data_IF_683022703677
#
_entry.id   IF_683022703677
#
_cell.length_a   1.000
_cell.length_b   1.000
_cell.length_c   1.000
_cell.angle_alpha   90.00
_cell.angle_beta   90.00
_cell.angle_gamma   90.00
#
_symmetry.space_group_name_H-M   'P 1'
#
loop_
_entity.id
_entity.type
_entity.pdbx_description
1 polymer ?
#
# COMPACT_ATOMS: atom_id res chain seq x y z
N UNK A 1 -11.20 14.45 3.07
CA UNK A 1 -11.72 12.98 2.65
C UNK A 1 -10.55 11.52 3.25
N UNK A 2 -9.37 11.54 3.27
CA UNK A 2 -8.53 10.54 3.27
C UNK A 2 -8.82 10.43 5.19
N UNK A 3 -8.19 11.22 5.49
CA UNK A 3 -8.11 11.53 7.19
C UNK A 3 -9.32 10.51 7.82
N UNK A 4 -10.45 11.23 7.38
CA UNK A 4 -11.67 10.34 8.01
C UNK A 4 -11.69 8.98 7.85
N UNK A 5 -11.48 8.78 6.33
CA UNK A 5 -11.11 6.86 6.35
C UNK A 5 -10.05 6.29 7.01
N UNK A 6 -9.14 6.82 7.34
CA UNK A 6 -8.11 6.62 8.26
C UNK A 6 -8.35 6.13 9.35
N UNK A 7 -9.26 7.34 10.00
CA UNK A 7 -9.55 7.14 11.61
C UNK A 7 -10.97 5.85 11.16
N UNK A 8 -11.42 6.12 10.12
CA UNK A 8 -12.68 4.89 10.45
C UNK A 8 -12.28 3.16 10.19
N UNK A 9 -11.15 3.53 9.46
CA UNK A 9 -9.90 2.39 9.57
C UNK A 9 -9.63 2.03 11.03
N UNK A 10 -8.95 2.32 12.01
CA UNK A 10 -8.14 2.78 12.98
C UNK A 10 -9.01 2.29 14.35
N UNK A 11 -10.60 1.96 14.00
CA UNK A 11 -11.81 1.59 14.74
C UNK A 11 -11.56 0.04 14.51
N UNK A 12 -10.87 -0.15 13.43
CA UNK A 12 -11.00 -2.06 13.04
C UNK A 12 -9.53 -2.24 13.90
N UNK A 13 -9.78 -3.04 14.96
CA UNK A 13 -8.99 -3.45 15.62
C UNK A 13 -8.85 -4.75 15.17
N UNK A 14 -8.63 -4.91 14.63
CA UNK A 14 -8.72 -6.67 13.23
C UNK A 14 -7.10 -6.18 12.77
N UNK A 15 -6.46 -7.40 13.33
CA UNK A 15 -5.65 -8.13 12.77
C UNK A 15 -3.77 -7.67 12.24
N UNK A 16 -2.66 -8.03 12.82
CA UNK A 16 -1.76 -7.94 12.48
C UNK A 16 -1.04 -7.71 11.42
N UNK A 17 -2.23 -7.73 10.10
CA UNK A 17 -1.60 -7.88 8.73
C UNK A 17 -2.90 -6.20 7.92
N UNK A 18 -2.38 -5.87 7.26
CA UNK A 18 -3.09 -4.82 6.72
C UNK A 18 -2.81 -5.43 4.99
N UNK A 19 -3.87 -5.43 4.24
CA UNK A 19 -3.56 -5.34 2.61
C UNK A 19 -4.52 -4.13 2.14
N UNK A 20 -4.08 -3.67 1.29
CA UNK A 20 -4.25 -2.12 0.40
C UNK A 20 -4.02 -2.97 -0.89
N UNK A 21 -5.54 -2.26 -1.66
CA UNK A 21 -5.39 -3.00 -3.22
C UNK A 21 -5.98 -1.64 -3.87
N UNK A 22 -4.61 -1.20 -4.73
CA UNK A 22 -4.50 0.24 -5.05
C UNK A 22 -4.96 1.40 -4.66
N UNK A 23 -4.44 1.82 -3.20
CA UNK A 23 -5.22 2.32 -2.26
C UNK A 23 -4.39 4.46 -2.74
N UNK A 24 -3.72 4.58 -3.74
CA UNK A 24 -2.78 5.52 -4.30
C UNK A 24 -3.59 5.81 -5.29
N UNK A 25 -5.09 5.22 -5.78
CA UNK A 25 -5.29 5.44 -7.67
C UNK A 25 -6.08 6.61 -7.44
N UNK A 26 -5.75 8.22 -8.39
CA UNK A 26 -5.74 9.22 -8.33
C UNK A 26 -5.17 10.23 -7.34
N UNK A 27 -4.31 9.85 -6.73
CA UNK A 27 -3.32 10.27 -5.57
C UNK A 27 -1.94 11.29 -6.28
N UNK A 28 -1.99 12.73 -6.22
CA UNK A 28 -0.76 13.43 -6.51
C UNK A 28 0.24 12.89 -5.69
N UNK A 29 1.86 13.35 -6.44
CA UNK A 29 3.11 13.10 -5.74
C UNK A 29 3.24 13.39 -4.19
N UNK A 30 2.56 14.37 -3.76
CA UNK A 30 2.41 14.70 -2.59
C UNK A 30 1.76 14.40 -1.22
N UNK A 31 0.47 13.54 -2.44
CA UNK A 31 -0.64 12.73 -1.25
C UNK A 31 0.33 11.08 -1.40
N UNK A 32 1.32 10.99 -2.00
CA UNK A 32 1.91 9.94 -1.97
C UNK A 32 2.48 10.20 -0.71
N UNK A 33 3.29 10.94 -0.39
CA UNK A 33 4.57 11.40 0.48
C UNK A 33 3.15 11.35 1.79
N UNK A 34 1.86 11.63 1.91
CA UNK A 34 1.40 11.88 2.66
C UNK A 34 1.14 10.33 3.19
N UNK A 35 0.44 9.49 2.53
CA UNK A 35 0.45 8.27 2.68
C UNK A 35 1.42 7.19 3.19
N UNK A 36 2.89 7.64 3.03
CA UNK A 36 3.77 7.20 3.93
C UNK A 36 3.78 7.50 5.17
N UNK A 37 3.52 8.68 5.54
CA UNK A 37 3.73 8.68 7.12
C UNK A 37 2.51 8.31 7.74
N UNK A 38 1.19 8.19 6.95
CA UNK A 38 -0.20 7.70 7.49
C UNK A 38 0.18 5.77 7.45
N UNK A 39 0.92 4.84 6.96
CA UNK A 39 1.16 3.53 7.00
C UNK A 39 2.36 3.45 8.20
N UNK A 40 3.34 4.61 8.31
CA UNK A 40 4.20 4.24 9.73
C UNK A 40 3.06 4.52 10.92
N UNK A 41 2.32 5.68 10.88
CA UNK A 41 1.31 5.53 12.03
C UNK A 41 0.66 4.57 12.07
N UNK A 42 0.22 3.66 11.43
CA UNK A 42 -0.99 2.27 12.07
C UNK A 42 -0.48 1.51 12.56
N UNK A 43 0.66 1.39 12.85
CA UNK A 43 1.14 0.43 13.89
C UNK A 43 0.87 -1.20 13.86
N UNK A 44 0.64 -1.42 12.24
CA UNK A 44 0.39 -2.77 12.04
C UNK A 44 1.77 -3.53 12.09
N UNK A 45 1.71 -4.80 12.30
CA UNK A 45 2.70 -5.43 12.10
C UNK A 45 3.22 -6.06 10.56
N UNK A 46 2.55 -6.07 9.56
CA UNK A 46 2.40 -6.28 8.62
C UNK A 46 1.41 -5.21 7.52
N UNK A 47 2.19 -4.67 6.36
CA UNK A 47 1.22 -3.84 5.56
C UNK A 47 1.59 -4.83 3.76
N UNK A 48 1.02 -5.00 3.30
CA UNK A 48 0.55 -5.71 1.58
C UNK A 48 0.05 -4.02 0.96
N UNK A 49 0.71 -3.93 0.18
CA UNK A 49 0.63 -3.08 -0.98
C UNK A 49 0.47 -3.66 -2.12
N UNK A 50 -0.64 -3.30 -3.12
CA UNK A 50 -0.57 -3.90 -4.54
C UNK A 50 -0.75 -2.32 -5.38
N UNK A 51 0.08 -1.93 -5.60
CA UNK A 51 0.24 -1.00 -6.87
C UNK A 51 0.92 -1.03 -8.09
N UNK A 52 0.60 -0.31 -9.32
CA UNK A 52 1.28 -0.31 -10.14
C UNK A 52 2.58 1.55 -10.23
N UNK A 53 2.54 2.12 -9.10
CA UNK A 53 2.50 3.14 -8.70
C UNK A 53 4.49 2.99 -8.33
N UNK A 54 5.31 3.22 -9.05
CA UNK A 54 7.00 3.18 -8.83
C UNK A 54 7.60 3.98 -7.81
N UNK A 55 6.65 4.89 -7.65
CA UNK A 55 7.42 6.41 -5.86
C UNK A 55 6.84 5.19 -4.36
N UNK A 56 5.70 4.21 -4.67
CA UNK A 56 5.44 3.58 -3.60
C UNK A 56 6.92 2.78 -3.55
N UNK A 57 7.74 2.11 -3.97
CA UNK A 57 9.20 1.58 -4.09
C UNK A 57 9.68 2.12 -3.52
N UNK A 58 9.73 3.47 -3.04
CA UNK A 58 10.81 4.39 -2.47
C UNK A 58 10.34 4.10 -0.60
N UNK A 59 9.75 3.60 -0.15
CA UNK A 59 8.98 3.44 1.11
C UNK A 59 8.35 1.96 1.31
N UNK A 60 8.87 1.13 1.12
CA UNK A 60 8.43 -0.25 1.17
C UNK A 60 9.62 -0.67 1.48
N UNK A 61 9.08 -2.18 2.57
CA UNK A 61 10.40 -2.59 2.60
C UNK A 61 11.16 -4.10 2.09
N UNK A 62 9.90 -4.48 1.40
CA UNK A 62 10.42 -5.59 0.02
C UNK A 62 9.29 -5.04 -0.61
N UNK A 63 9.81 -5.35 -1.82
CA UNK A 63 9.18 -5.66 -3.18
C UNK A 63 9.07 -6.97 -4.00
N UNK A 64 7.71 -7.22 -4.35
CA UNK A 64 7.39 -8.45 -5.54
C UNK A 64 6.61 -7.95 -6.36
N UNK A 65 7.74 -8.16 -7.56
CA UNK A 65 7.44 -7.75 -8.80
C UNK A 65 6.90 -9.03 -9.84
N UNK A 66 5.31 -8.79 -10.21
CA UNK A 66 4.45 -9.52 -10.53
C UNK A 66 4.67 -9.10 -12.33
N UNK A 67 4.68 -9.78 -13.36
CA UNK A 67 4.31 -9.71 -14.77
C UNK A 67 3.36 -10.95 -15.21
N UNK A 68 2.58 -10.26 -16.11
CA UNK A 68 1.63 -11.26 -17.01
C UNK A 68 2.40 -11.87 -18.25
N UNK A 69 2.77 -13.08 -18.93
CA UNK A 69 3.54 -13.72 -19.86
C UNK A 69 2.64 -14.86 -20.02
N UNK A 70 2.22 -14.68 -21.14
CA UNK A 70 0.92 -15.80 -22.22
C UNK A 70 0.48 -16.66 -21.25
N UNK A 71 -0.48 -15.06 -20.69
CA UNK A 71 -1.49 -15.45 -20.06
C UNK A 71 -1.22 -16.05 -18.54
N UNK A 72 0.24 -16.56 -18.06
CA UNK A 72 0.24 -16.68 -16.57
C UNK A 72 0.69 -15.51 -15.82
N UNK A 73 0.79 -15.58 -14.59
CA UNK A 73 1.45 -14.62 -14.23
C UNK A 73 2.59 -15.16 -13.23
N UNK A 74 3.49 -14.06 -13.15
CA UNK A 74 4.71 -14.30 -12.95
C UNK A 74 6.02 -13.57 -12.22
N UNK A 75 6.35 -14.12 -10.88
CA UNK A 75 7.41 -13.25 -10.09
C UNK A 75 8.61 -13.44 -10.38
N UNK A 76 9.24 -11.92 -11.05
CA UNK A 76 10.42 -11.15 -11.31
C UNK A 76 11.45 -10.93 -10.65
N UNK A 77 10.69 -10.31 -9.25
CA UNK A 77 11.86 -10.02 -8.19
C UNK A 77 10.88 -10.49 -6.90
#
# INVERSE_FOLDING_TARGET
ALNKVINDLMVIKTKNIIILDEPTDGFSSEQLDKMRDVLEQLNAEQVIIVSHEKKIESFVDNIIRITKNEHRSEIIQ
#
